data_IF_842311739015
#
_entry.id   IF_842311739015
#
_cell.length_a   1.000
_cell.length_b   1.000
_cell.length_c   1.000
_cell.angle_alpha   90.00
_cell.angle_beta   90.00
_cell.angle_gamma   90.00
#
_symmetry.space_group_name_H-M   'P 1'
#
loop_
_entity.id
_entity.type
_entity.pdbx_description
1 polymer ?
2 non-polymer ?
3 non-polymer ?
4 non-polymer ?
5 non-polymer ?
6 non-polymer ?
7 water ?
#
# COMPACT_ATOMS: atom_id res chain seq x y z
N UNK A 3 6.82 -13.69 19.00
CA UNK A 3 5.36 -14.05 19.04
C UNK A 3 5.02 -15.01 17.89
N UNK A 4 4.21 -16.02 18.20
CA UNK A 4 3.81 -17.02 17.21
C UNK A 4 2.29 -16.98 16.93
N UNK A 5 1.55 -16.25 17.75
CA UNK A 5 0.09 -16.14 17.57
C UNK A 5 -0.44 -15.01 18.44
N UNK A 6 -1.64 -14.54 18.10
CA UNK A 6 -2.25 -13.40 18.79
C UNK A 6 -3.54 -13.80 19.46
N UNK A 7 -3.85 -15.09 19.38
CA UNK A 7 -5.14 -15.61 19.81
C UNK A 7 -5.02 -16.84 20.69
N UNK A 8 -6.17 -17.51 20.90
CA UNK A 8 -6.24 -18.70 21.74
C UNK A 8 -6.28 -20.01 20.94
N UNK A 9 -6.16 -19.93 19.62
CA UNK A 9 -6.19 -21.13 18.80
C UNK A 9 -4.77 -21.66 18.52
N UNK A 10 -4.45 -22.84 19.06
CA UNK A 10 -3.13 -23.44 18.86
C UNK A 10 -2.93 -23.90 17.41
N UNK A 11 -3.99 -24.37 16.78
CA UNK A 11 -3.97 -24.71 15.35
C UNK A 11 -3.46 -23.54 14.52
N UNK A 12 -3.98 -22.34 14.81
CA UNK A 12 -3.58 -21.13 14.06
C UNK A 12 -2.09 -20.86 14.00
N UNK A 13 -1.36 -21.21 15.06
CA UNK A 13 0.09 -21.01 15.07
C UNK A 13 0.71 -21.64 13.85
N UNK A 14 0.36 -22.90 13.62
CA UNK A 14 0.90 -23.63 12.48
C UNK A 14 0.35 -23.12 11.16
N UNK A 15 -0.95 -22.82 11.13
CA UNK A 15 -1.60 -22.30 9.91
C UNK A 15 -0.97 -20.98 9.52
N UNK A 16 -0.72 -20.15 10.52
CA UNK A 16 -0.15 -18.84 10.28
C UNK A 16 1.24 -19.02 9.71
N UNK A 17 2.08 -19.85 10.37
CA UNK A 17 3.47 -20.03 9.87
C UNK A 17 3.47 -20.60 8.47
N UNK A 18 2.51 -21.47 8.19
CA UNK A 18 2.30 -22.04 6.86
C UNK A 18 2.05 -20.94 5.81
N UNK A 19 1.10 -20.06 6.06
CA UNK A 19 0.86 -18.93 5.16
C UNK A 19 2.10 -18.09 4.96
N UNK A 20 2.85 -17.83 6.04
CA UNK A 20 4.04 -16.96 5.98
C UNK A 20 5.23 -17.54 5.22
N UNK A 21 5.20 -18.85 4.94
CA UNK A 21 6.19 -19.38 4.01
C UNK A 21 6.11 -18.63 2.67
N UNK A 22 5.00 -17.95 2.40
CA UNK A 22 4.84 -17.27 1.11
C UNK A 22 5.15 -15.76 1.18
N UNK A 23 5.74 -15.36 2.30
CA UNK A 23 6.12 -13.95 2.55
C UNK A 23 6.81 -13.23 1.40
N UNK A 24 7.73 -13.91 0.71
CA UNK A 24 8.52 -13.25 -0.33
C UNK A 24 7.89 -13.36 -1.70
N UNK A 25 6.64 -13.79 -1.74
CA UNK A 25 5.94 -14.09 -2.97
C UNK A 25 4.74 -13.19 -3.23
N UNK A 26 4.50 -12.88 -4.50
CA UNK A 26 3.36 -12.08 -4.89
C UNK A 26 2.08 -12.79 -4.52
N UNK A 27 2.14 -14.11 -4.47
CA UNK A 27 0.98 -14.94 -4.21
C UNK A 27 0.59 -15.17 -2.75
N UNK A 28 1.32 -14.60 -1.79
CA UNK A 28 0.85 -14.58 -0.39
C UNK A 28 -0.64 -14.24 -0.25
N UNK A 29 -1.33 -14.90 0.66
CA UNK A 29 -2.75 -14.61 0.87
C UNK A 29 -2.97 -13.89 2.18
N UNK A 30 -3.08 -12.56 2.12
CA UNK A 30 -3.27 -11.77 3.31
C UNK A 30 -4.58 -11.99 4.03
N UNK A 31 -5.64 -12.37 3.31
CA UNK A 31 -6.88 -12.66 4.01
C UNK A 31 -6.67 -13.84 4.99
N UNK A 32 -5.94 -14.84 4.55
CA UNK A 32 -5.61 -15.97 5.40
C UNK A 32 -4.77 -15.52 6.59
N UNK A 33 -3.75 -14.70 6.33
CA UNK A 33 -2.90 -14.19 7.42
C UNK A 33 -3.80 -13.53 8.46
N UNK A 34 -4.73 -12.68 8.03
CA UNK A 34 -5.59 -12.04 9.00
C UNK A 34 -6.39 -13.04 9.82
N UNK A 35 -6.89 -14.05 9.14
CA UNK A 35 -7.73 -15.03 9.78
C UNK A 35 -6.99 -15.84 10.81
N UNK A 36 -5.72 -16.12 10.58
CA UNK A 36 -4.96 -16.98 11.49
C UNK A 36 -4.19 -16.15 12.53
N UNK A 37 -4.36 -14.82 12.50
CA UNK A 37 -3.60 -13.93 13.41
C UNK A 37 -4.55 -13.13 14.31
N UNK A 38 -5.79 -13.56 14.44
CA UNK A 38 -6.76 -12.86 15.24
C UNK A 38 -6.96 -11.40 14.79
N UNK A 39 -7.02 -11.25 13.47
CA UNK A 39 -7.17 -9.96 12.80
C UNK A 39 -6.06 -9.00 13.16
N UNK A 40 -4.85 -9.51 13.10
CA UNK A 40 -3.66 -8.68 13.28
C UNK A 40 -2.78 -8.78 12.05
N UNK A 41 -3.38 -8.63 10.85
CA UNK A 41 -2.53 -8.87 9.68
C UNK A 41 -1.39 -7.85 9.59
N UNK A 42 -1.62 -6.59 9.97
CA UNK A 42 -0.57 -5.59 9.81
C UNK A 42 0.61 -5.82 10.79
N UNK A 43 0.28 -6.00 12.07
CA UNK A 43 1.30 -6.38 13.06
C UNK A 43 2.08 -7.61 12.66
N UNK A 44 1.42 -8.70 12.26
CA UNK A 44 2.12 -9.91 11.92
C UNK A 44 2.93 -9.80 10.65
N UNK A 45 2.33 -9.24 9.60
CA UNK A 45 3.11 -9.20 8.39
C UNK A 45 4.33 -8.29 8.55
N UNK A 46 4.19 -7.21 9.32
CA UNK A 46 5.29 -6.28 9.52
C UNK A 46 6.40 -6.93 10.33
N UNK A 47 6.01 -7.67 11.37
CA UNK A 47 6.98 -8.44 12.16
C UNK A 47 7.71 -9.48 11.29
N UNK A 48 6.97 -10.21 10.44
CA UNK A 48 7.58 -11.17 9.52
C UNK A 48 8.55 -10.50 8.57
N UNK A 49 8.15 -9.35 7.99
CA UNK A 49 8.99 -8.68 7.00
C UNK A 49 10.27 -8.16 7.62
N UNK A 50 10.17 -7.56 8.79
CA UNK A 50 11.37 -6.97 9.41
C UNK A 50 12.35 -8.07 9.79
N UNK A 51 11.83 -9.19 10.31
CA UNK A 51 12.69 -10.34 10.63
C UNK A 51 13.33 -10.94 9.39
N UNK A 52 12.54 -11.11 8.32
CA UNK A 52 13.04 -11.61 7.05
C UNK A 52 14.21 -10.78 6.56
N UNK A 53 14.09 -9.46 6.67
CA UNK A 53 15.10 -8.54 6.19
C UNK A 53 16.13 -8.16 7.22
N UNK A 54 16.10 -8.82 8.39
CA UNK A 54 16.97 -8.46 9.50
C UNK A 54 17.00 -6.98 9.86
N UNK A 55 15.85 -6.31 9.81
CA UNK A 55 15.78 -4.88 10.07
C UNK A 55 15.76 -4.51 11.56
N UNK A 56 15.22 -5.38 12.42
CA UNK A 56 15.28 -5.08 13.86
C UNK A 56 16.75 -5.15 14.31
N UNK A 57 17.50 -6.12 13.82
CA UNK A 57 18.94 -6.14 14.13
C UNK A 57 19.70 -4.96 13.51
N UNK A 58 19.49 -4.73 12.22
CA UNK A 58 20.23 -3.68 11.52
C UNK A 58 20.02 -2.30 12.18
N UNK A 59 18.78 -2.01 12.59
CA UNK A 59 18.45 -0.70 13.15
C UNK A 59 18.29 -0.70 14.67
N UNK A 60 18.73 -1.80 15.30
CA UNK A 60 18.65 -1.95 16.75
C UNK A 60 17.27 -1.64 17.31
N UNK A 61 16.26 -2.18 16.64
CA UNK A 61 14.89 -2.00 17.12
C UNK A 61 14.48 -3.14 18.04
N UNK A 62 14.06 -2.77 19.24
CA UNK A 62 13.53 -3.73 20.19
C UNK A 62 12.32 -4.45 19.60
N UNK A 63 12.31 -5.78 19.66
CA UNK A 63 11.10 -6.54 19.26
C UNK A 63 9.87 -6.12 20.05
N UNK A 64 10.08 -5.84 21.33
CA UNK A 64 9.00 -5.43 22.20
C UNK A 64 8.40 -4.10 21.76
N UNK A 65 9.27 -3.12 21.51
CA UNK A 65 8.84 -1.82 21.07
C UNK A 65 8.16 -1.94 19.70
N UNK A 66 8.75 -2.75 18.82
CA UNK A 66 8.21 -2.91 17.47
C UNK A 66 6.75 -3.35 17.52
N UNK A 67 6.50 -4.37 18.35
CA UNK A 67 5.19 -5.00 18.43
C UNK A 67 4.20 -4.03 19.00
N UNK A 68 4.60 -3.30 20.04
CA UNK A 68 3.72 -2.30 20.62
C UNK A 68 3.36 -1.21 19.62
N UNK A 69 4.35 -0.74 18.85
CA UNK A 69 4.05 0.34 17.95
C UNK A 69 3.10 -0.21 16.87
N UNK A 70 3.41 -1.40 16.35
CA UNK A 70 2.63 -1.95 15.22
C UNK A 70 1.22 -2.23 15.65
N UNK A 71 1.05 -2.76 16.87
CA UNK A 71 -0.29 -3.00 17.36
C UNK A 71 -1.09 -1.74 17.45
N UNK A 72 -0.47 -0.66 17.92
CA UNK A 72 -1.17 0.55 18.06
C UNK A 72 -1.44 1.21 16.68
N UNK A 73 -0.47 1.15 15.80
CA UNK A 73 -0.73 1.66 14.43
C UNK A 73 -1.90 0.90 13.82
N UNK A 74 -1.85 -0.43 13.92
CA UNK A 74 -2.97 -1.22 13.38
C UNK A 74 -4.31 -0.82 14.01
N UNK A 75 -4.31 -0.56 15.31
CA UNK A 75 -5.52 -0.12 15.99
C UNK A 75 -6.06 1.23 15.50
N UNK A 76 -5.19 2.03 14.83
CA UNK A 76 -5.65 3.30 14.30
C UNK A 76 -6.19 3.19 12.86
N UNK A 77 -6.18 2.00 12.29
CA UNK A 77 -6.99 1.74 11.08
C UNK A 77 -8.39 1.42 11.59
N UNK A 78 -9.41 1.86 10.88
CA UNK A 78 -10.81 1.66 11.30
C UNK A 78 -11.29 0.28 10.83
N UNK A 79 -11.66 -0.63 11.74
CA UNK A 79 -12.08 -1.95 11.26
C UNK A 79 -13.45 -1.84 10.56
N UNK A 80 -14.21 -0.77 10.82
CA UNK A 80 -15.51 -0.58 10.14
C UNK A 80 -15.46 0.14 8.80
N UNK A 81 -14.25 0.40 8.31
CA UNK A 81 -14.08 0.96 6.99
C UNK A 81 -13.81 -0.28 6.11
N UNK A 82 -14.59 -0.47 5.04
CA UNK A 82 -14.56 -1.74 4.32
C UNK A 82 -13.27 -2.08 3.59
N UNK A 83 -12.63 -1.09 2.99
CA UNK A 83 -11.39 -1.34 2.26
C UNK A 83 -10.13 -0.76 2.95
N UNK A 84 -10.16 0.55 3.22
CA UNK A 84 -9.07 1.28 3.83
C UNK A 84 -8.88 0.94 5.32
N UNK A 85 -8.72 -0.34 5.57
CA UNK A 85 -8.48 -0.81 6.95
C UNK A 85 -7.12 -1.48 7.03
N UNK A 86 -6.76 -2.03 8.22
CA UNK A 86 -5.43 -2.62 8.30
C UNK A 86 -5.08 -3.77 7.37
N UNK A 87 -6.07 -4.50 6.79
CA UNK A 87 -5.75 -5.55 5.91
C UNK A 87 -5.12 -4.93 4.62
N UNK A 88 -5.69 -3.80 4.19
CA UNK A 88 -5.10 -3.08 3.06
C UNK A 88 -3.68 -2.62 3.30
N UNK A 89 -3.43 -2.02 4.46
CA UNK A 89 -2.10 -1.61 4.84
C UNK A 89 -1.16 -2.82 4.83
N UNK A 90 -1.57 -3.93 5.45
CA UNK A 90 -0.77 -5.19 5.44
C UNK A 90 -0.38 -5.63 4.02
N UNK A 91 -1.38 -5.65 3.16
CA UNK A 91 -1.19 -6.04 1.79
C UNK A 91 -0.21 -5.13 1.12
N UNK A 92 -0.35 -3.81 1.29
CA UNK A 92 0.53 -2.89 0.62
C UNK A 92 1.94 -2.97 1.17
N UNK A 93 2.04 -3.21 2.47
CA UNK A 93 3.38 -3.47 3.00
C UNK A 93 4.06 -4.75 2.48
N UNK A 94 3.32 -5.86 2.43
CA UNK A 94 3.83 -7.16 1.90
C UNK A 94 4.16 -7.04 0.42
N UNK A 95 3.32 -6.31 -0.31
CA UNK A 95 3.58 -6.08 -1.73
C UNK A 95 4.83 -5.24 -1.96
N UNK A 96 5.04 -4.19 -1.16
CA UNK A 96 6.27 -3.42 -1.24
C UNK A 96 7.49 -4.28 -0.91
N UNK A 97 7.34 -5.11 0.11
CA UNK A 97 8.39 -6.10 0.43
C UNK A 97 8.83 -6.95 -0.77
N UNK A 98 7.88 -7.46 -1.51
CA UNK A 98 8.18 -8.22 -2.73
C UNK A 98 8.83 -7.37 -3.84
N UNK A 99 8.27 -6.18 -4.13
CA UNK A 99 8.84 -5.31 -5.15
C UNK A 99 10.26 -4.89 -4.81
N UNK A 100 10.58 -4.72 -3.53
CA UNK A 100 11.90 -4.27 -3.15
C UNK A 100 12.96 -5.30 -3.57
N UNK A 101 12.55 -6.56 -3.68
CA UNK A 101 13.49 -7.64 -4.03
C UNK A 101 13.53 -7.98 -5.51
N UNK A 102 12.85 -7.20 -6.34
CA UNK A 102 12.86 -7.48 -7.75
C UNK A 102 14.32 -7.48 -8.29
N UNK A 103 14.68 -8.49 -9.10
CA UNK A 103 16.11 -8.62 -9.44
C UNK A 103 16.75 -7.34 -10.03
N UNK A 104 15.98 -6.60 -10.81
CA UNK A 104 16.48 -5.40 -11.49
C UNK A 104 16.91 -4.28 -10.52
N UNK A 105 16.46 -4.36 -9.27
CA UNK A 105 16.82 -3.37 -8.27
C UNK A 105 17.77 -3.94 -7.21
N UNK A 106 18.21 -5.17 -7.41
CA UNK A 106 19.19 -5.80 -6.53
C UNK A 106 20.32 -4.83 -6.19
N UNK A 107 20.66 -4.73 -4.91
CA UNK A 107 21.75 -3.88 -4.40
C UNK A 107 21.58 -2.36 -4.57
N UNK A 108 20.46 -1.92 -5.15
CA UNK A 108 20.27 -0.49 -5.42
C UNK A 108 19.99 0.33 -4.17
N UNK A 109 19.15 -0.21 -3.28
CA UNK A 109 18.67 0.58 -2.15
C UNK A 109 19.43 0.31 -0.87
N UNK A 110 19.71 1.36 -0.10
CA UNK A 110 20.23 1.23 1.25
C UNK A 110 19.22 0.59 2.20
N UNK A 111 19.72 0.16 3.36
CA UNK A 111 18.86 -0.41 4.40
C UNK A 111 17.88 0.64 4.90
N UNK A 112 18.32 1.89 5.00
CA UNK A 112 17.43 2.94 5.50
C UNK A 112 16.29 3.20 4.52
N UNK A 113 16.59 3.14 3.23
CA UNK A 113 15.59 3.28 2.18
C UNK A 113 14.58 2.11 2.17
N UNK A 114 15.08 0.89 2.38
CA UNK A 114 14.20 -0.27 2.49
C UNK A 114 13.28 -0.11 3.69
N UNK A 115 13.87 0.30 4.81
CA UNK A 115 13.14 0.58 6.04
C UNK A 115 12.05 1.62 5.77
N UNK A 116 12.45 2.72 5.12
CA UNK A 116 11.50 3.82 4.81
C UNK A 116 10.29 3.33 4.00
N UNK A 117 10.55 2.56 2.96
CA UNK A 117 9.54 2.17 2.02
C UNK A 117 8.52 1.26 2.73
N UNK A 118 8.98 0.30 3.52
CA UNK A 118 8.07 -0.62 4.20
C UNK A 118 7.28 0.10 5.27
N UNK A 119 7.93 0.97 6.03
CA UNK A 119 7.23 1.80 6.99
C UNK A 119 6.16 2.72 6.33
N UNK A 120 6.53 3.39 5.21
CA UNK A 120 5.56 4.19 4.50
C UNK A 120 4.32 3.37 4.11
N UNK A 121 4.54 2.17 3.57
CA UNK A 121 3.43 1.32 3.19
C UNK A 121 2.54 1.02 4.39
N UNK A 122 3.14 0.69 5.52
CA UNK A 122 2.39 0.36 6.70
C UNK A 122 1.53 1.49 7.21
N UNK A 123 2.03 2.72 7.15
CA UNK A 123 1.29 3.87 7.64
C UNK A 123 0.40 4.57 6.60
N UNK A 124 0.46 4.20 5.33
CA UNK A 124 0.05 5.13 4.28
C UNK A 124 -1.44 5.48 4.25
N UNK A 125 -2.25 4.70 4.97
CA UNK A 125 -3.70 4.94 4.99
C UNK A 125 -4.24 4.97 6.43
N UNK A 126 -3.36 5.18 7.41
CA UNK A 126 -3.82 5.03 8.77
C UNK A 126 -4.88 6.07 9.16
N UNK A 127 -5.87 5.64 9.96
CA UNK A 127 -6.99 6.52 10.35
C UNK A 127 -7.81 7.07 9.17
N UNK A 128 -7.87 6.28 8.11
CA UNK A 128 -8.70 6.66 6.97
C UNK A 128 -10.20 6.53 7.38
N UNK A 129 -11.01 7.56 7.11
CA UNK A 129 -12.41 7.53 7.51
C UNK A 129 -13.31 6.86 6.48
N UNK A 130 -12.74 6.47 5.34
CA UNK A 130 -13.54 5.66 4.38
C UNK A 130 -14.32 6.56 3.40
N UNK A 131 -13.95 7.81 3.31
CA UNK A 131 -14.50 8.74 2.29
C UNK A 131 -13.35 9.48 1.62
N UNK A 132 -13.55 10.03 0.43
CA UNK A 132 -12.46 10.61 -0.33
C UNK A 132 -12.06 12.01 0.12
N UNK A 133 -10.93 12.48 -0.43
CA UNK A 133 -10.51 13.84 -0.18
C UNK A 133 -11.61 14.83 -0.58
N UNK A 134 -12.24 14.56 -1.73
CA UNK A 134 -13.19 15.52 -2.20
C UNK A 134 -14.41 15.57 -1.31
N UNK A 135 -14.83 14.43 -0.76
CA UNK A 135 -15.94 14.40 0.19
C UNK A 135 -15.56 15.22 1.43
N UNK A 136 -14.36 15.02 1.94
CA UNK A 136 -13.89 15.85 3.08
C UNK A 136 -13.88 17.37 2.78
N UNK A 137 -13.47 17.76 1.58
CA UNK A 137 -13.40 19.15 1.19
C UNK A 137 -14.81 19.71 1.06
N UNK A 138 -15.68 18.96 0.39
CA UNK A 138 -17.02 19.44 0.08
C UNK A 138 -17.88 19.58 1.31
N UNK A 139 -17.57 18.81 2.37
CA UNK A 139 -18.36 18.77 3.61
C UNK A 139 -17.76 19.70 4.67
N UNK A 140 -16.70 20.41 4.31
CA UNK A 140 -15.98 21.30 5.22
C UNK A 140 -15.56 20.58 6.49
N UNK A 141 -15.03 19.38 6.33
CA UNK A 141 -14.63 18.55 7.45
C UNK A 141 -13.48 19.17 8.23
N UNK A 142 -13.29 18.69 9.45
CA UNK A 142 -12.19 19.16 10.28
C UNK A 142 -10.85 18.93 9.55
N UNK A 143 -10.73 17.78 8.88
CA UNK A 143 -9.45 17.46 8.24
C UNK A 143 -9.17 18.43 7.09
N UNK A 144 -10.20 18.72 6.28
CA UNK A 144 -10.01 19.64 5.18
C UNK A 144 -9.67 21.06 5.66
N UNK A 145 -10.29 21.47 6.75
CA UNK A 145 -9.93 22.75 7.36
C UNK A 145 -8.51 22.71 7.97
N UNK A 146 -8.10 21.59 8.55
CA UNK A 146 -6.74 21.51 9.04
C UNK A 146 -5.71 21.61 7.91
N UNK A 147 -5.99 20.94 6.79
CA UNK A 147 -4.98 20.77 5.74
C UNK A 147 -5.21 21.60 4.48
N UNK A 148 -6.14 22.56 4.57
CA UNK A 148 -6.28 23.55 3.50
C UNK A 148 -6.53 22.90 2.16
N UNK A 149 -7.30 21.84 2.23
CA UNK A 149 -7.84 21.06 1.10
C UNK A 149 -6.78 20.33 0.27
N UNK A 150 -5.52 20.33 0.73
CA UNK A 150 -4.45 19.75 -0.09
C UNK A 150 -3.93 18.43 0.45
N UNK A 151 -4.08 17.39 -0.37
CA UNK A 151 -3.75 16.00 0.02
C UNK A 151 -4.19 15.76 1.47
N UNK A 152 -5.47 15.99 1.70
CA UNK A 152 -5.98 16.04 3.08
C UNK A 152 -5.69 14.70 3.81
N UNK A 153 -6.15 13.59 3.25
CA UNK A 153 -6.02 12.26 3.90
C UNK A 153 -4.55 11.91 4.05
N UNK A 154 -3.79 12.16 2.99
CA UNK A 154 -2.38 11.73 2.93
C UNK A 154 -1.52 12.48 3.98
N UNK A 155 -1.77 13.78 4.16
CA UNK A 155 -1.10 14.52 5.21
C UNK A 155 -1.53 13.94 6.57
N UNK A 156 -2.84 13.59 6.71
CA UNK A 156 -3.31 13.04 7.98
C UNK A 156 -2.67 11.71 8.29
N UNK A 157 -2.55 10.82 7.30
CA UNK A 157 -1.97 9.50 7.55
C UNK A 157 -0.54 9.66 8.06
N UNK A 158 0.21 10.54 7.41
CA UNK A 158 1.58 10.84 7.86
C UNK A 158 1.63 11.38 9.30
N UNK A 159 0.79 12.36 9.59
CA UNK A 159 0.76 12.97 10.93
C UNK A 159 0.50 11.91 11.99
N UNK A 160 -0.46 11.02 11.75
CA UNK A 160 -0.74 9.99 12.74
C UNK A 160 0.43 9.01 12.90
N UNK A 161 1.00 8.56 11.81
CA UNK A 161 2.02 7.55 11.85
C UNK A 161 3.21 8.14 12.60
N UNK A 162 3.52 9.41 12.38
CA UNK A 162 4.70 10.01 13.05
C UNK A 162 4.44 10.41 14.48
N UNK A 163 3.20 10.85 14.77
CA UNK A 163 2.81 11.21 16.11
C UNK A 163 2.85 9.99 17.02
N UNK A 164 2.56 8.81 16.48
CA UNK A 164 2.58 7.60 17.32
C UNK A 164 3.99 7.24 17.81
N UNK A 165 5.01 7.76 17.15
CA UNK A 165 6.40 7.46 17.52
C UNK A 165 6.87 8.36 18.65
N UNK A 166 6.08 9.34 19.02
CA UNK A 166 6.51 10.32 20.03
C UNK A 166 6.63 9.72 21.43
N UNK A 167 5.82 8.70 21.72
CA UNK A 167 5.85 8.07 23.04
C UNK A 167 7.05 7.12 23.11
N UNK A 168 7.86 7.22 24.16
CA UNK A 168 9.06 6.35 24.29
C UNK A 168 8.79 4.87 24.08
N UNK A 169 7.75 4.35 24.70
CA UNK A 169 7.44 2.92 24.60
C UNK A 169 6.98 2.48 23.19
N UNK A 170 6.87 3.41 22.25
CA UNK A 170 6.49 3.09 20.88
C UNK A 170 7.55 3.58 19.86
N UNK A 171 8.64 4.23 20.31
CA UNK A 171 9.57 4.83 19.33
C UNK A 171 10.54 3.81 18.73
N UNK A 172 10.12 3.20 17.62
CA UNK A 172 10.89 2.19 16.95
C UNK A 172 12.14 2.75 16.26
N UNK A 173 12.25 4.07 16.16
CA UNK A 173 13.41 4.69 15.50
C UNK A 173 14.41 5.29 16.47
N UNK A 174 14.20 5.01 17.76
CA UNK A 174 15.02 5.56 18.84
C UNK A 174 16.53 5.44 18.60
N UNK A 175 16.97 4.30 18.09
CA UNK A 175 18.39 4.03 17.88
C UNK A 175 18.90 4.38 16.50
N UNK A 176 18.08 5.01 15.67
CA UNK A 176 18.61 5.64 14.45
C UNK A 176 19.35 6.91 14.87
N UNK A 177 20.28 7.37 14.07
CA UNK A 177 20.91 8.64 14.40
C UNK A 177 19.99 9.76 13.95
N UNK A 178 20.23 10.96 14.49
CA UNK A 178 19.46 12.16 14.13
C UNK A 178 19.38 12.38 12.62
N UNK A 179 20.51 12.25 11.94
CA UNK A 179 20.54 12.34 10.48
C UNK A 179 19.74 11.23 9.77
N UNK A 180 19.85 10.00 10.27
CA UNK A 180 19.07 8.89 9.74
C UNK A 180 17.56 9.16 9.88
N UNK A 181 17.17 9.61 11.06
CA UNK A 181 15.75 9.88 11.34
C UNK A 181 15.22 10.96 10.40
N UNK A 182 16.01 12.01 10.24
CA UNK A 182 15.69 13.10 9.33
C UNK A 182 15.57 12.63 7.87
N UNK A 183 16.49 11.79 7.42
CA UNK A 183 16.39 11.28 6.08
C UNK A 183 15.18 10.34 5.90
N UNK A 184 14.99 9.45 6.87
CA UNK A 184 13.83 8.54 6.81
C UNK A 184 12.52 9.35 6.72
N UNK A 185 12.39 10.37 7.56
CA UNK A 185 11.16 11.18 7.62
C UNK A 185 10.89 11.84 6.28
N UNK A 186 11.93 12.43 5.70
CA UNK A 186 11.77 12.98 4.34
C UNK A 186 11.30 11.96 3.29
N UNK A 187 11.89 10.75 3.27
CA UNK A 187 11.49 9.75 2.29
C UNK A 187 10.05 9.26 2.48
N UNK A 188 9.69 9.04 3.74
CA UNK A 188 8.33 8.51 4.05
C UNK A 188 7.29 9.55 3.68
N UNK A 189 7.59 10.82 3.98
CA UNK A 189 6.65 11.90 3.66
C UNK A 189 6.46 11.93 2.14
N UNK A 190 7.56 11.87 1.42
CA UNK A 190 7.50 11.86 -0.03
C UNK A 190 6.63 10.68 -0.53
N UNK A 191 6.85 9.49 0.04
CA UNK A 191 6.23 8.33 -0.49
C UNK A 191 4.74 8.35 -0.21
N UNK A 192 4.38 8.78 0.99
CA UNK A 192 2.96 8.74 1.35
C UNK A 192 2.17 9.80 0.58
N UNK A 193 2.75 10.97 0.44
CA UNK A 193 2.08 12.01 -0.32
C UNK A 193 1.83 11.59 -1.77
N UNK A 194 2.78 10.83 -2.34
CA UNK A 194 2.65 10.30 -3.68
C UNK A 194 1.52 9.25 -3.87
N UNK A 195 0.87 8.82 -2.78
CA UNK A 195 -0.22 7.87 -2.92
C UNK A 195 -1.59 8.57 -3.17
N UNK A 196 -1.60 9.92 -3.17
CA UNK A 196 -2.81 10.65 -3.45
C UNK A 196 -3.10 10.51 -4.96
N UNK A 197 -4.26 9.96 -5.29
CA UNK A 197 -4.60 9.67 -6.73
C UNK A 197 -4.61 10.95 -7.58
N UNK A 198 -4.90 12.09 -6.95
CA UNK A 198 -4.82 13.34 -7.71
C UNK A 198 -3.41 13.61 -8.33
N UNK A 199 -2.37 12.93 -7.82
CA UNK A 199 -0.99 13.04 -8.27
C UNK A 199 -0.59 11.94 -9.27
N UNK A 200 -1.49 10.98 -9.51
CA UNK A 200 -1.09 9.82 -10.31
C UNK A 200 -0.61 10.22 -11.71
N UNK A 201 -1.40 11.03 -12.39
CA UNK A 201 -1.05 11.33 -13.82
C UNK A 201 0.35 11.93 -13.90
N UNK A 202 0.69 12.84 -13.00
CA UNK A 202 1.99 13.47 -13.07
C UNK A 202 3.11 12.53 -12.68
N UNK A 203 2.80 11.62 -11.75
CA UNK A 203 3.78 10.67 -11.28
C UNK A 203 4.13 9.71 -12.41
N UNK A 204 3.10 9.26 -13.11
CA UNK A 204 3.24 8.29 -14.20
C UNK A 204 4.06 8.99 -15.30
N UNK A 205 3.62 10.18 -15.69
CA UNK A 205 4.36 10.94 -16.71
C UNK A 205 5.84 11.01 -16.41
N UNK A 206 6.18 11.35 -15.18
CA UNK A 206 7.58 11.48 -14.80
C UNK A 206 8.29 10.12 -14.75
N UNK A 207 7.51 9.08 -14.45
CA UNK A 207 8.04 7.71 -14.45
C UNK A 207 8.37 7.24 -15.88
N UNK A 208 7.41 7.41 -16.80
CA UNK A 208 7.59 7.11 -18.23
C UNK A 208 8.84 7.80 -18.72
N UNK A 209 9.02 9.03 -18.25
CA UNK A 209 10.19 9.82 -18.61
C UNK A 209 11.48 9.13 -18.14
N UNK A 210 11.55 8.75 -16.88
CA UNK A 210 12.73 8.04 -16.37
C UNK A 210 12.98 6.70 -17.06
N UNK A 211 11.91 6.00 -17.43
CA UNK A 211 12.02 4.71 -18.09
C UNK A 211 12.56 4.90 -19.51
N UNK A 212 12.08 5.95 -20.19
CA UNK A 212 12.63 6.36 -21.48
C UNK A 212 14.15 6.33 -21.51
N UNK A 213 14.81 6.87 -20.49
CA UNK A 213 16.27 6.99 -20.51
C UNK A 213 16.96 6.16 -19.45
N UNK A 214 16.33 5.06 -19.05
CA UNK A 214 16.90 4.19 -18.02
C UNK A 214 18.20 3.56 -18.53
N UNK A 215 19.13 3.34 -17.62
CA UNK A 215 20.41 2.76 -17.96
C UNK A 215 20.63 1.44 -17.22
N UNK A 216 20.23 0.34 -17.86
CA UNK A 216 20.41 -1.01 -17.30
C UNK A 216 21.87 -1.47 -17.43
N UNK A 217 22.55 -1.64 -16.30
CA UNK A 217 23.94 -2.12 -16.30
C UNK A 217 24.11 -3.55 -16.86
N UNK A 218 25.36 -3.90 -17.17
CA UNK A 218 25.73 -5.21 -17.73
C UNK A 218 24.97 -6.38 -17.08
N UNK A 219 25.08 -6.50 -15.75
CA UNK A 219 24.45 -7.61 -15.02
C UNK A 219 22.91 -7.65 -15.10
N UNK A 220 22.30 -6.58 -15.59
CA UNK A 220 20.85 -6.52 -15.72
C UNK A 220 20.19 -5.69 -14.62
N UNK A 221 21.01 -4.95 -13.88
CA UNK A 221 20.51 -4.11 -12.81
C UNK A 221 20.43 -2.64 -13.23
N UNK A 222 19.30 -2.00 -12.92
CA UNK A 222 19.14 -0.56 -13.15
C UNK A 222 20.20 0.23 -12.38
N UNK A 223 20.79 1.21 -13.06
CA UNK A 223 21.69 2.15 -12.46
C UNK A 223 20.84 3.33 -12.01
N UNK A 224 20.85 3.57 -10.71
CA UNK A 224 20.10 4.68 -10.11
C UNK A 224 21.09 5.28 -9.15
N UNK A 225 21.80 6.30 -9.63
CA UNK A 225 23.00 6.79 -8.98
C UNK A 225 22.77 7.71 -7.80
N UNK A 226 21.94 8.73 -8.01
CA UNK A 226 21.67 9.73 -6.98
C UNK A 226 20.33 9.52 -6.25
N UNK A 227 20.21 10.19 -5.11
CA UNK A 227 19.02 10.14 -4.28
C UNK A 227 17.75 10.47 -5.07
N UNK A 228 17.80 11.49 -5.91
CA UNK A 228 16.61 11.88 -6.64
C UNK A 228 16.06 10.76 -7.50
N UNK A 229 16.96 9.96 -8.06
CA UNK A 229 16.51 8.85 -8.90
C UNK A 229 15.98 7.70 -8.04
N UNK A 230 16.60 7.49 -6.87
CA UNK A 230 16.18 6.41 -5.97
C UNK A 230 14.83 6.68 -5.34
N UNK A 231 14.63 7.86 -4.80
CA UNK A 231 13.32 8.19 -4.22
C UNK A 231 12.21 8.22 -5.29
N UNK A 232 12.54 8.56 -6.53
CA UNK A 232 11.51 8.45 -7.54
C UNK A 232 11.10 7.00 -7.82
N UNK A 233 12.05 6.07 -7.88
CA UNK A 233 11.63 4.68 -8.04
C UNK A 233 10.79 4.23 -6.82
N UNK A 234 11.23 4.61 -5.62
CA UNK A 234 10.55 4.20 -4.38
C UNK A 234 9.13 4.76 -4.31
N UNK A 235 8.97 6.04 -4.65
CA UNK A 235 7.64 6.61 -4.61
C UNK A 235 6.73 5.89 -5.60
N UNK A 236 7.27 5.49 -6.74
CA UNK A 236 6.45 4.78 -7.71
C UNK A 236 6.19 3.35 -7.26
N UNK A 237 7.16 2.76 -6.56
CA UNK A 237 6.99 1.40 -6.07
C UNK A 237 5.82 1.28 -5.06
N UNK A 238 5.81 2.18 -4.08
CA UNK A 238 4.77 2.18 -3.07
C UNK A 238 3.42 2.47 -3.75
N UNK A 239 3.43 3.39 -4.73
CA UNK A 239 2.24 3.67 -5.55
C UNK A 239 1.75 2.40 -6.26
N UNK A 240 2.67 1.66 -6.86
CA UNK A 240 2.31 0.38 -7.55
C UNK A 240 1.72 -0.65 -6.58
N UNK A 241 2.34 -0.77 -5.41
CA UNK A 241 1.91 -1.68 -4.36
C UNK A 241 0.50 -1.30 -3.91
N UNK A 242 0.28 0.01 -3.72
CA UNK A 242 -1.01 0.56 -3.34
C UNK A 242 -2.05 0.15 -4.40
N UNK A 243 -1.65 0.17 -5.67
CA UNK A 243 -2.53 -0.13 -6.79
C UNK A 243 -2.26 -1.54 -7.35
N UNK A 244 -1.97 -2.50 -6.46
CA UNK A 244 -1.58 -3.86 -6.89
C UNK A 244 -2.73 -4.89 -6.93
N UNK A 245 -3.92 -4.58 -6.38
CA UNK A 245 -5.03 -5.55 -6.25
C UNK A 245 -5.33 -6.27 -7.57
N UNK A 246 -5.45 -5.49 -8.67
CA UNK A 246 -5.82 -6.11 -9.94
C UNK A 246 -4.71 -6.99 -10.54
N UNK A 247 -3.49 -6.91 -10.00
CA UNK A 247 -2.36 -7.76 -10.44
C UNK A 247 -2.21 -9.05 -9.59
N UNK A 248 -3.10 -9.25 -8.64
CA UNK A 248 -3.04 -10.46 -7.80
C UNK A 248 -3.88 -11.52 -8.44
N UNK A 249 -3.75 -12.75 -7.95
CA UNK A 249 -4.63 -13.81 -8.38
C UNK A 249 -6.10 -13.36 -8.36
N UNK A 250 -6.88 -13.84 -9.32
CA UNK A 250 -8.28 -13.44 -9.40
C UNK A 250 -9.09 -13.67 -8.13
N UNK A 251 -8.86 -14.80 -7.47
CA UNK A 251 -9.49 -15.06 -6.18
C UNK A 251 -9.29 -13.93 -5.16
N UNK A 252 -8.06 -13.39 -5.09
CA UNK A 252 -7.69 -12.28 -4.18
C UNK A 252 -8.32 -10.99 -4.72
N UNK A 253 -8.09 -10.70 -6.00
CA UNK A 253 -8.64 -9.44 -6.58
C UNK A 253 -10.13 -9.29 -6.37
N UNK A 254 -10.89 -10.37 -6.60
CA UNK A 254 -12.32 -10.30 -6.42
C UNK A 254 -12.69 -9.91 -4.99
N UNK A 255 -11.92 -10.39 -4.02
CA UNK A 255 -12.21 -10.04 -2.63
C UNK A 255 -11.93 -8.56 -2.32
N UNK A 256 -10.85 -8.05 -2.91
CA UNK A 256 -10.56 -6.61 -2.81
C UNK A 256 -11.71 -5.79 -3.46
N UNK A 257 -12.18 -6.22 -4.62
CA UNK A 257 -13.28 -5.47 -5.27
C UNK A 257 -14.50 -5.38 -4.40
N UNK A 258 -14.86 -6.49 -3.74
CA UNK A 258 -16.03 -6.48 -2.87
C UNK A 258 -15.88 -5.35 -1.86
N UNK A 259 -14.66 -5.21 -1.34
CA UNK A 259 -14.38 -4.23 -0.28
C UNK A 259 -14.42 -2.77 -0.75
N UNK A 260 -13.71 -2.49 -1.84
CA UNK A 260 -13.66 -1.11 -2.33
C UNK A 260 -15.05 -0.67 -2.79
N UNK A 261 -15.83 -1.60 -3.35
CA UNK A 261 -17.21 -1.21 -3.74
C UNK A 261 -18.10 -0.95 -2.54
N UNK A 262 -17.94 -1.73 -1.47
CA UNK A 262 -18.70 -1.52 -0.27
C UNK A 262 -18.34 -0.11 0.23
N UNK A 263 -17.04 0.23 0.18
CA UNK A 263 -16.63 1.52 0.74
C UNK A 263 -17.18 2.66 -0.13
N UNK A 264 -17.03 2.53 -1.45
CA UNK A 264 -17.50 3.57 -2.38
C UNK A 264 -19.00 3.76 -2.20
N UNK A 265 -19.74 2.66 -2.22
CA UNK A 265 -21.18 2.79 -2.13
C UNK A 265 -21.64 3.33 -0.79
N UNK A 266 -20.90 3.06 0.30
CA UNK A 266 -21.26 3.71 1.52
C UNK A 266 -21.03 5.24 1.47
N UNK A 267 -19.97 5.70 0.79
CA UNK A 267 -19.79 7.13 0.65
C UNK A 267 -20.96 7.70 -0.12
N UNK A 268 -21.36 7.03 -1.20
CA UNK A 268 -22.54 7.48 -1.96
C UNK A 268 -23.80 7.63 -1.11
N UNK A 269 -24.00 6.71 -0.16
CA UNK A 269 -25.15 6.76 0.71
C UNK A 269 -25.07 7.98 1.62
N UNK A 270 -23.86 8.27 2.13
CA UNK A 270 -23.62 9.46 2.92
C UNK A 270 -23.93 10.73 2.12
N UNK A 271 -23.50 10.76 0.87
CA UNK A 271 -23.71 11.91 0.02
C UNK A 271 -25.22 12.10 -0.17
N UNK A 272 -25.94 11.00 -0.44
CA UNK A 272 -27.40 11.08 -0.63
C UNK A 272 -28.03 11.64 0.62
N UNK A 273 -27.67 11.04 1.76
CA UNK A 273 -28.12 11.40 3.10
C UNK A 273 -27.97 12.89 3.36
N UNK A 274 -26.87 13.48 2.89
CA UNK A 274 -26.58 14.87 3.17
C UNK A 274 -27.18 15.80 2.14
N UNK A 275 -27.87 15.23 1.15
CA UNK A 275 -28.40 16.04 0.08
C UNK A 275 -27.33 16.55 -0.87
N UNK A 276 -26.17 15.90 -0.89
CA UNK A 276 -25.11 16.31 -1.80
C UNK A 276 -25.28 15.64 -3.14
N UNK A 277 -24.56 16.13 -4.14
CA UNK A 277 -24.51 15.47 -5.44
C UNK A 277 -23.81 14.12 -5.29
N UNK A 278 -24.39 13.06 -5.85
CA UNK A 278 -23.78 11.73 -5.75
C UNK A 278 -22.59 11.62 -6.70
N UNK A 279 -21.43 11.19 -6.19
CA UNK A 279 -20.27 10.93 -7.03
C UNK A 279 -20.59 9.66 -7.83
N UNK A 280 -20.46 9.71 -9.16
CA UNK A 280 -20.99 8.63 -10.01
C UNK A 280 -20.45 7.22 -9.65
N UNK A 281 -19.12 7.10 -9.46
CA UNK A 281 -18.52 5.80 -9.11
C UNK A 281 -18.98 5.31 -7.73
N UNK A 282 -19.64 6.17 -6.96
CA UNK A 282 -20.10 5.84 -5.60
C UNK A 282 -21.57 5.56 -5.56
N UNK A 283 -22.22 5.58 -6.74
CA UNK A 283 -23.67 5.45 -6.69
C UNK A 283 -24.10 4.01 -6.89
N UNK A 284 -24.66 3.39 -5.86
CA UNK A 284 -24.92 1.94 -5.85
C UNK A 284 -26.08 1.64 -6.80
N UNK A 285 -26.96 2.62 -6.94
CA UNK A 285 -28.16 2.52 -7.81
C UNK A 285 -27.89 2.55 -9.31
N UNK A 286 -26.70 2.96 -9.71
CA UNK A 286 -26.42 3.11 -11.11
C UNK A 286 -25.07 2.57 -11.54
N UNK A 287 -24.06 2.56 -10.65
CA UNK A 287 -22.71 2.19 -11.07
C UNK A 287 -22.49 0.69 -11.28
N UNK A 288 -21.81 0.33 -12.36
CA UNK A 288 -21.48 -1.09 -12.59
C UNK A 288 -20.13 -1.42 -12.00
N UNK A 289 -20.15 -2.41 -11.10
CA UNK A 289 -18.93 -2.90 -10.45
C UNK A 289 -17.92 -3.39 -11.48
N UNK A 290 -18.41 -4.19 -12.44
CA UNK A 290 -17.56 -4.73 -13.47
C UNK A 290 -16.93 -3.67 -14.37
N UNK A 291 -17.74 -2.69 -14.81
CA UNK A 291 -17.18 -1.61 -15.60
C UNK A 291 -16.19 -0.78 -14.79
N UNK A 292 -16.49 -0.59 -13.51
CA UNK A 292 -15.54 0.17 -12.71
C UNK A 292 -14.14 -0.45 -12.73
N UNK A 293 -14.03 -1.78 -12.69
CA UNK A 293 -12.72 -2.44 -12.72
C UNK A 293 -12.06 -2.42 -14.11
N UNK A 294 -12.85 -2.68 -15.15
CA UNK A 294 -12.34 -2.53 -16.49
C UNK A 294 -11.77 -1.12 -16.72
N UNK A 295 -12.53 -0.09 -16.33
CA UNK A 295 -12.07 1.30 -16.41
C UNK A 295 -10.81 1.60 -15.62
N UNK A 296 -10.85 1.21 -14.35
CA UNK A 296 -9.70 1.35 -13.46
C UNK A 296 -8.46 0.69 -14.05
N UNK A 297 -8.59 -0.52 -14.56
CA UNK A 297 -7.39 -1.17 -15.09
C UNK A 297 -6.91 -0.49 -16.39
N UNK A 298 -7.83 -0.32 -17.32
CA UNK A 298 -7.50 0.29 -18.61
C UNK A 298 -6.89 1.68 -18.49
N UNK A 299 -7.51 2.52 -17.64
CA UNK A 299 -7.11 3.91 -17.49
C UNK A 299 -6.07 4.25 -16.43
N UNK A 300 -5.94 3.40 -15.41
CA UNK A 300 -5.00 3.68 -14.31
C UNK A 300 -4.00 2.55 -14.07
N UNK A 301 -4.48 1.35 -13.80
CA UNK A 301 -3.55 0.29 -13.32
C UNK A 301 -2.64 -0.28 -14.43
N UNK A 302 -3.23 -0.55 -15.58
CA UNK A 302 -2.39 -1.05 -16.67
C UNK A 302 -1.30 -0.08 -17.14
N UNK A 303 -1.65 1.21 -17.41
CA UNK A 303 -0.59 2.15 -17.76
C UNK A 303 0.51 2.29 -16.73
N UNK A 304 0.16 2.27 -15.44
CA UNK A 304 1.19 2.28 -14.43
C UNK A 304 2.06 1.01 -14.45
N UNK A 305 1.43 -0.15 -14.48
CA UNK A 305 2.15 -1.43 -14.33
C UNK A 305 2.99 -1.74 -15.58
N UNK A 306 2.42 -1.42 -16.74
CA UNK A 306 3.16 -1.49 -18.00
C UNK A 306 4.45 -0.66 -17.93
N UNK A 307 4.35 0.57 -17.43
CA UNK A 307 5.52 1.40 -17.25
C UNK A 307 6.47 0.84 -16.20
N UNK A 308 5.92 0.32 -15.11
CA UNK A 308 6.79 -0.31 -14.12
C UNK A 308 7.50 -1.54 -14.75
N UNK A 309 6.74 -2.37 -15.43
CA UNK A 309 7.28 -3.60 -15.99
C UNK A 309 8.43 -3.22 -16.91
N UNK A 310 8.12 -2.28 -17.79
CA UNK A 310 9.11 -1.72 -18.68
C UNK A 310 10.37 -1.31 -17.92
N UNK A 311 10.20 -0.74 -16.73
CA UNK A 311 11.36 -0.29 -15.96
C UNK A 311 12.21 -1.47 -15.41
N UNK A 312 11.55 -2.53 -14.99
CA UNK A 312 12.22 -3.65 -14.33
C UNK A 312 12.26 -4.93 -15.20
N UNK A 313 12.01 -4.82 -16.50
CA UNK A 313 11.90 -6.04 -17.28
C UNK A 313 13.12 -6.93 -17.07
N UNK A 314 12.90 -8.25 -17.17
CA UNK A 314 11.57 -8.77 -17.46
C UNK A 314 10.80 -9.17 -16.19
N UNK A 315 11.20 -8.61 -15.05
CA UNK A 315 10.67 -9.02 -13.73
C UNK A 315 9.14 -9.08 -13.61
N UNK A 316 8.45 -8.11 -14.23
CA UNK A 316 7.01 -7.93 -13.98
C UNK A 316 6.11 -8.55 -15.03
N UNK A 317 6.69 -9.39 -15.89
CA UNK A 317 5.89 -9.97 -16.96
C UNK A 317 4.71 -10.79 -16.45
N UNK A 318 4.92 -11.64 -15.45
CA UNK A 318 3.80 -12.45 -14.96
C UNK A 318 2.73 -11.56 -14.32
N UNK A 319 3.16 -10.44 -13.76
CA UNK A 319 2.23 -9.49 -13.16
C UNK A 319 1.35 -8.90 -14.24
N UNK A 320 1.98 -8.46 -15.33
CA UNK A 320 1.23 -7.91 -16.46
C UNK A 320 0.22 -8.89 -17.05
N UNK A 321 0.60 -10.17 -17.14
CA UNK A 321 -0.28 -11.16 -17.74
C UNK A 321 -1.48 -11.42 -16.86
N UNK A 322 -1.25 -11.35 -15.55
CA UNK A 322 -2.31 -11.63 -14.61
C UNK A 322 -3.34 -10.51 -14.70
N UNK A 323 -2.82 -9.29 -14.74
CA UNK A 323 -3.63 -8.10 -14.80
C UNK A 323 -4.49 -8.15 -16.04
N UNK A 324 -3.83 -8.42 -17.17
CA UNK A 324 -4.50 -8.56 -18.45
C UNK A 324 -5.53 -9.67 -18.42
N UNK A 325 -5.19 -10.82 -17.81
CA UNK A 325 -6.19 -11.87 -17.56
C UNK A 325 -7.37 -11.42 -16.69
N UNK A 326 -7.08 -10.74 -15.59
CA UNK A 326 -8.13 -10.23 -14.74
C UNK A 326 -9.04 -9.16 -15.40
N UNK A 327 -8.43 -8.29 -16.19
CA UNK A 327 -9.17 -7.27 -16.95
C UNK A 327 -10.19 -8.02 -17.82
N UNK A 328 -9.70 -9.02 -18.55
CA UNK A 328 -10.57 -9.82 -19.41
C UNK A 328 -11.67 -10.54 -18.64
N UNK A 329 -11.43 -10.95 -17.39
CA UNK A 329 -12.50 -11.58 -16.63
C UNK A 329 -13.63 -10.60 -16.31
N UNK A 330 -13.29 -9.38 -15.90
CA UNK A 330 -14.30 -8.39 -15.54
C UNK A 330 -15.13 -7.99 -16.78
N UNK A 331 -14.43 -7.78 -17.88
CA UNK A 331 -15.04 -7.43 -19.17
C UNK A 331 -16.06 -8.50 -19.53
N UNK A 332 -15.61 -9.75 -19.50
CA UNK A 332 -16.49 -10.84 -19.85
C UNK A 332 -17.68 -10.92 -18.89
N UNK A 333 -17.57 -10.28 -17.74
CA UNK A 333 -18.67 -10.23 -16.77
C UNK A 333 -19.65 -9.09 -17.05
N UNK A 334 -19.28 -8.19 -17.96
CA UNK A 334 -20.22 -7.15 -18.43
C UNK A 334 -21.12 -7.76 -19.53
N UNK A 335 -22.43 -7.83 -19.28
CA UNK A 335 -23.31 -8.57 -20.21
C UNK A 335 -23.30 -8.06 -21.66
N UNK A 336 -22.96 -6.80 -21.87
CA UNK A 336 -22.90 -6.22 -23.21
C UNK A 336 -21.48 -6.28 -23.80
N UNK A 337 -21.38 -6.36 -25.13
CA UNK A 337 -20.08 -6.37 -25.80
C UNK A 337 -19.36 -5.05 -25.62
#
# INVERSE_FOLDING_TARGET
MSISRFGVNTENEDHLAKELEDLNKWGLNIFNVAGYSHNRPLTCIMYAIFQERDLLKTFRISSDTFITYMMTLEDHYHSDVAYHNSLHAADVAQSTHVLLSTPALDAVFTDLEILAAIFAAAIHDVDHPGVSNQFLINTNSELALMYNDESVLENHHLAVGFKLLQEEHCDIFMNLTKKQRQTLRKMVIDMVLATDMSKHMSLLADLKTMVETKKVTSSGVLLLDNYTDRIQVLRNMVHCADLSNPTKSLELYRQWTDRIMEEFFQQGDKERERGMEISPMCDKHTASVEKSQVGFIDYIVHPLWETWADLVQPDAQDILDTLEDNRNWYQAMIPQAPAPPLDEQNRDCQGLM
#
